data_IF_742271910434
#
_entry.id   IF_742271910434
#
_cell.length_a   1.000
_cell.length_b   1.000
_cell.length_c   1.000
_cell.angle_alpha   90.00
_cell.angle_beta   90.00
_cell.angle_gamma   90.00
#
_symmetry.space_group_name_H-M   'P 1'
#
loop_
_entity.id
_entity.type
_entity.pdbx_description
1 polymer ?
#
# COMPACT_ATOMS: atom_id res chain seq x y z
N UNK A 1 2.52 35.51 -10.70
CA UNK A 1 3.79 35.14 -11.41
C UNK A 1 3.06 34.03 -12.31
N UNK A 2 3.57 34.17 -13.80
CA UNK A 2 3.43 33.00 -14.83
C UNK A 2 4.63 32.29 -14.62
N UNK A 3 4.90 30.72 -14.84
CA UNK A 3 5.61 29.83 -14.49
C UNK A 3 6.58 30.22 -15.59
N UNK A 4 7.09 30.48 -16.22
CA UNK A 4 8.17 31.26 -16.80
C UNK A 4 9.40 30.53 -16.63
N UNK A 5 10.54 30.09 -17.15
CA UNK A 5 12.03 30.28 -17.45
C UNK A 5 12.77 31.24 -17.76
N UNK A 6 13.68 31.88 -16.68
CA UNK A 6 14.32 33.46 -16.40
C UNK A 6 15.41 32.90 -17.12
N UNK A 7 15.84 33.11 -18.45
CA UNK A 7 16.89 32.29 -19.16
C UNK A 7 16.92 30.99 -19.27
N UNK A 8 18.26 30.50 -18.61
CA UNK A 8 18.09 28.80 -18.72
C UNK A 8 17.66 27.99 -17.42
N UNK A 9 16.78 28.87 -16.30
CA UNK A 9 16.48 28.55 -14.88
C UNK A 9 15.19 28.88 -14.92
N UNK A 10 14.51 27.82 -14.02
CA UNK A 10 13.08 28.14 -13.43
C UNK A 10 13.27 27.46 -12.19
N UNK A 11 12.77 28.16 -11.33
CA UNK A 11 12.35 28.00 -9.69
C UNK A 11 10.55 28.24 -9.56
N UNK A 12 10.40 26.95 -8.61
CA UNK A 12 9.11 26.57 -8.53
C UNK A 12 8.96 25.91 -7.02
N UNK A 13 8.37 26.46 -6.06
CA UNK A 13 7.97 26.03 -4.97
C UNK A 13 7.23 25.15 -4.55
N UNK A 14 7.24 24.02 -3.88
CA UNK A 14 6.55 22.48 -3.85
C UNK A 14 5.65 22.77 -2.78
N UNK A 15 3.91 22.64 -2.57
CA UNK A 15 3.55 22.00 -1.47
C UNK A 15 2.94 20.51 -1.32
N UNK A 16 3.71 20.65 -0.25
CA UNK A 16 3.78 19.25 0.64
C UNK A 16 2.11 18.57 0.76
N UNK A 17 1.64 17.54 0.35
CA UNK A 17 0.03 17.30 0.65
C UNK A 17 0.54 16.25 1.34
N UNK A 18 1.29 15.04 1.29
CA UNK A 18 1.28 13.84 1.96
C UNK A 18 2.31 13.51 2.81
N UNK A 19 3.73 13.41 3.24
CA UNK A 19 4.83 13.14 3.69
C UNK A 19 5.79 11.88 3.07
N UNK A 20 6.94 12.32 2.74
CA UNK A 20 7.72 11.15 2.21
C UNK A 20 7.80 10.20 3.01
N UNK A 21 7.74 9.09 2.66
CA UNK A 21 9.40 8.29 3.78
C UNK A 21 10.19 7.98 2.73
N UNK A 22 11.19 8.40 3.52
CA UNK A 22 12.42 8.80 3.26
C UNK A 22 13.24 7.89 3.32
N UNK A 23 14.21 7.56 2.11
CA UNK A 23 15.45 6.75 2.48
C UNK A 23 16.73 7.08 2.90
N UNK A 24 17.19 8.41 3.25
CA UNK A 24 18.60 8.86 4.00
C UNK A 24 17.57 10.11 4.59
N UNK A 25 17.24 9.49 5.79
CA UNK A 25 16.12 10.77 6.62
C UNK A 25 17.24 11.64 7.35
N UNK A 26 18.61 11.32 8.07
CA UNK A 26 19.82 11.71 8.59
C UNK A 26 20.37 12.68 7.87
N UNK A 27 20.07 13.17 6.54
CA UNK A 27 20.87 13.70 5.35
C UNK A 27 19.91 15.34 5.95
N UNK A 28 21.11 16.29 6.31
CA UNK A 28 21.00 17.32 6.03
C UNK A 28 20.29 18.00 4.84
N UNK A 29 18.85 19.24 4.86
CA UNK A 29 17.52 19.09 3.85
C UNK A 29 17.65 17.92 3.11
N UNK A 30 17.09 17.01 3.77
CA UNK A 30 16.43 15.83 3.13
C UNK A 30 14.68 16.03 2.71
N UNK A 31 15.03 15.73 1.59
CA UNK A 31 13.44 16.19 0.99
C UNK A 31 13.08 15.40 -0.46
N UNK A 32 12.51 15.45 -1.48
CA UNK A 32 12.51 15.27 -2.48
C UNK A 32 14.28 14.95 -3.27
N UNK A 33 14.07 13.81 -4.15
CA UNK A 33 15.31 13.23 -4.76
C UNK A 33 15.18 14.14 -6.18
N UNK A 34 16.57 15.02 -6.83
CA UNK A 34 16.43 14.99 -8.23
C UNK A 34 16.60 13.42 -9.33
N UNK A 35 17.72 12.29 -8.32
CA UNK A 35 17.84 11.52 -8.74
C UNK A 35 16.32 10.52 -8.67
N UNK A 36 15.06 10.38 -8.23
CA UNK A 36 13.98 9.70 -8.43
C UNK A 36 12.65 10.80 -8.76
N UNK A 37 12.98 11.93 -8.50
CA UNK A 37 12.37 12.54 -9.60
C UNK A 37 12.29 12.95 -11.34
N UNK A 38 13.56 13.31 -11.35
CA UNK A 38 13.50 13.65 -12.88
C UNK A 38 13.75 12.47 -13.79
N UNK A 39 14.06 10.70 -13.47
CA UNK A 39 13.67 10.31 -14.29
C UNK A 39 12.37 9.71 -14.24
N UNK A 40 11.38 10.05 -12.85
CA UNK A 40 10.07 9.75 -13.38
C UNK A 40 9.43 10.80 -14.56
N UNK A 41 9.79 11.96 -14.01
CA UNK A 41 9.33 13.30 -14.94
C UNK A 41 10.09 13.27 -16.96
N UNK A 42 11.20 12.46 -16.88
CA UNK A 42 11.68 12.29 -18.29
C UNK A 42 10.80 11.42 -19.01
N UNK A 43 10.05 10.43 -18.31
CA UNK A 43 9.16 9.19 -18.80
C UNK A 43 7.70 9.95 -18.71
N UNK A 44 7.46 10.79 -17.79
CA UNK A 44 5.95 11.44 -18.08
C UNK A 44 6.28 12.09 -19.56
N UNK A 45 7.09 13.04 -19.40
CA UNK A 45 7.67 13.71 -20.83
C UNK A 45 7.32 12.83 -22.07
N UNK A 46 8.16 11.97 -22.23
CA UNK A 46 8.31 10.95 -23.16
C UNK A 46 7.01 10.56 -23.34
N UNK A 47 5.93 10.27 -22.60
CA UNK A 47 4.91 9.85 -22.78
C UNK A 47 3.55 10.78 -23.52
N UNK A 48 3.77 12.08 -23.22
CA UNK A 48 2.91 13.30 -23.11
C UNK A 48 3.46 13.79 -24.59
N UNK A 49 4.56 13.60 -24.85
CA UNK A 49 5.37 13.64 -26.13
C UNK A 49 6.17 12.86 -27.27
N UNK A 50 5.52 12.05 -27.69
CA UNK A 50 6.59 10.42 -28.09
C UNK A 50 7.31 10.98 -29.05
N UNK A 51 7.76 12.20 -29.72
CA UNK A 51 8.62 12.65 -30.72
C UNK A 51 9.74 13.12 -29.89
N UNK A 52 10.08 13.14 -28.81
CA UNK A 52 10.95 12.74 -27.65
C UNK A 52 11.68 12.18 -27.62
N UNK A 53 10.88 10.94 -27.70
CA UNK A 53 11.89 9.95 -28.08
C UNK A 53 12.53 9.20 -29.19
N UNK A 54 12.13 10.14 -30.20
CA UNK A 54 13.23 9.88 -31.50
C UNK A 54 14.03 11.07 -31.33
N UNK A 55 14.28 11.76 -30.84
CA UNK A 55 14.99 13.84 -30.56
C UNK A 55 16.53 12.60 -29.67
N UNK A 56 15.66 12.15 -28.42
CA UNK A 56 16.86 11.75 -27.63
C UNK A 56 17.17 10.36 -27.73
N UNK A 57 16.50 9.71 -28.24
CA UNK A 57 17.17 8.43 -28.58
C UNK A 57 16.92 7.44 -27.25
N UNK A 58 15.85 7.74 -26.49
CA UNK A 58 15.30 7.05 -25.01
C UNK A 58 16.74 7.85 -24.26
N UNK A 59 17.61 8.50 -24.42
CA UNK A 59 18.49 8.96 -23.12
C UNK A 59 17.86 10.09 -22.02
N UNK A 60 18.38 10.24 -21.48
CA UNK A 60 18.34 11.29 -20.33
C UNK A 60 17.82 12.78 -21.44
N UNK A 61 16.62 13.07 -20.51
CA UNK A 61 16.79 14.40 -21.20
C UNK A 61 17.23 15.90 -20.97
N UNK A 62 18.43 16.78 -21.53
CA UNK A 62 19.28 17.36 -21.35
C UNK A 62 19.12 18.69 -20.09
N UNK A 63 18.71 18.41 -18.93
CA UNK A 63 18.14 19.19 -18.03
C UNK A 63 18.37 18.80 -16.85
N UNK A 64 19.01 19.70 -16.08
CA UNK A 64 19.21 19.51 -14.66
C UNK A 64 18.14 19.99 -13.64
N UNK A 65 17.87 19.15 -12.69
CA UNK A 65 16.68 19.44 -11.36
C UNK A 65 17.57 19.51 -9.68
N UNK A 66 17.19 20.37 -9.24
CA UNK A 66 17.84 20.44 -7.82
C UNK A 66 16.48 20.87 -6.53
N UNK A 67 16.52 20.05 -5.52
CA UNK A 67 15.39 20.43 -4.76
C UNK A 67 16.16 21.37 -3.35
N UNK A 68 15.77 22.13 -2.73
CA UNK A 68 16.01 22.30 -1.27
C UNK A 68 15.13 22.88 -0.39
N UNK A 69 15.39 22.35 0.90
CA UNK A 69 14.33 22.46 1.69
C UNK A 69 15.56 23.09 3.06
N UNK A 70 15.19 24.23 3.49
CA UNK A 70 16.05 24.49 4.46
C UNK A 70 15.46 24.36 5.96
N UNK A 71 14.23 23.91 6.10
CA UNK A 71 14.05 23.70 7.22
C UNK A 71 12.92 22.36 7.26
N UNK A 72 13.26 21.22 6.63
CA UNK A 72 12.58 19.92 6.43
C UNK A 72 12.13 19.29 8.29
N UNK A 73 10.71 18.81 7.95
CA UNK A 73 10.62 18.38 10.00
C UNK A 73 10.52 16.71 9.81
N UNK A 74 11.66 16.39 10.09
CA UNK A 74 12.09 14.59 9.74
C UNK A 74 11.24 14.07 10.82
N UNK A 75 10.69 13.10 11.14
CA UNK A 75 10.17 12.56 12.53
C UNK A 75 9.80 10.94 12.66
N UNK A 76 10.35 10.41 13.60
CA UNK A 76 10.52 9.17 13.78
C UNK A 76 10.04 8.42 14.56
N UNK A 77 10.40 6.87 13.90
CA UNK A 77 9.52 6.17 14.70
C UNK A 77 9.84 5.52 16.35
N UNK A 78 8.60 5.00 16.97
CA UNK A 78 8.78 5.21 18.09
C UNK A 78 8.53 3.66 18.40
N UNK A 79 10.15 2.66 18.99
CA UNK A 79 9.74 1.06 19.69
C UNK A 79 11.71 1.48 20.17
N UNK A 80 11.92 1.43 21.30
CA UNK A 80 13.04 1.33 21.56
C UNK A 80 14.50 1.61 20.85
N UNK A 81 14.88 3.16 21.26
CA UNK A 81 16.22 3.31 21.34
C UNK A 81 16.41 3.98 22.69
N UNK A 82 16.96 3.39 23.44
CA UNK A 82 18.07 3.73 24.55
C UNK A 82 19.16 4.41 23.45
N UNK A 83 19.08 5.45 23.44
CA UNK A 83 20.63 5.67 22.64
C UNK A 83 20.94 6.69 21.99
N UNK A 84 20.45 7.94 22.21
CA UNK A 84 21.01 9.25 21.18
C UNK A 84 20.02 9.84 20.11
N UNK A 85 19.73 10.69 20.32
CA UNK A 85 19.24 11.72 18.90
C UNK A 85 17.38 12.50 19.60
N UNK A 86 17.84 13.02 20.78
CA UNK A 86 16.95 14.58 20.92
C UNK A 86 15.92 14.15 21.59
N UNK A 87 15.27 14.84 22.68
CA UNK A 87 13.99 15.05 22.94
C UNK A 87 13.34 15.76 23.05
N UNK A 88 13.60 17.06 22.17
CA UNK A 88 12.89 17.62 21.92
C UNK A 88 11.64 17.59 20.93
N UNK A 89 12.04 16.34 20.12
CA UNK A 89 11.10 15.99 19.13
C UNK A 89 9.66 15.13 19.31
N UNK A 90 10.55 14.17 20.56
CA UNK A 90 9.96 13.41 20.32
C UNK A 90 8.22 13.73 21.67
N UNK A 91 8.61 14.42 22.26
CA UNK A 91 7.25 15.39 23.04
C UNK A 91 6.55 15.89 22.46
N UNK A 92 5.23 15.52 22.19
CA UNK A 92 3.70 15.83 21.80
C UNK A 92 3.99 16.38 20.61
N UNK A 93 2.49 15.17 19.74
CA UNK A 93 1.62 15.54 18.65
C UNK A 93 2.23 15.18 17.14
N UNK A 94 2.08 14.07 16.50
CA UNK A 94 2.39 13.61 15.94
C UNK A 94 2.96 12.40 15.43
N UNK A 95 3.41 11.48 16.62
CA UNK A 95 3.84 10.07 16.04
C UNK A 95 2.89 8.99 15.84
N UNK A 96 2.51 8.81 14.81
CA UNK A 96 1.49 7.61 14.51
C UNK A 96 2.57 6.71 13.45
N UNK A 97 2.36 5.38 13.93
CA UNK A 97 2.88 4.14 12.66
C UNK A 97 2.73 4.54 11.83
N UNK A 98 3.96 4.86 10.74
CA UNK A 98 4.28 4.56 9.18
C UNK A 98 3.71 3.16 8.40
N UNK A 99 2.39 3.62 8.55
CA UNK A 99 1.49 2.63 7.90
C UNK A 99 2.28 1.93 6.41
N UNK A 100 2.45 0.40 6.19
CA UNK A 100 3.10 0.21 4.84
C UNK A 100 4.81 0.40 4.65
N UNK A 101 5.19 0.99 6.01
CA UNK A 101 6.66 1.34 5.86
C UNK A 101 7.50 -0.01 6.75
N UNK A 102 8.40 -0.64 6.52
CA UNK A 102 9.29 -1.36 7.81
C UNK A 102 10.86 -0.81 7.15
N UNK A 103 11.46 -0.88 8.47
CA UNK A 103 12.47 -0.48 8.92
C UNK A 103 13.80 0.91 8.09
N UNK A 104 14.79 1.51 9.36
CA UNK A 104 15.39 2.48 8.64
C UNK A 104 14.76 3.50 8.40
N UNK A 105 13.43 3.44 7.28
CA UNK A 105 12.67 4.86 6.75
C UNK A 105 12.44 5.69 8.24
N UNK A 106 11.99 6.75 7.53
CA UNK A 106 11.40 7.83 8.54
C UNK A 106 10.74 8.70 7.47
N UNK A 107 9.62 9.35 8.44
CA UNK A 107 8.62 10.36 7.53
C UNK A 107 9.67 11.79 7.24
N UNK A 108 9.23 12.10 6.24
CA UNK A 108 9.91 13.76 5.81
C UNK A 108 8.76 14.56 5.52
N UNK A 109 8.62 15.61 6.31
CA UNK A 109 7.50 16.76 5.73
C UNK A 109 8.15 17.94 5.18
N UNK A 110 8.27 18.15 4.26
CA UNK A 110 8.83 19.30 3.31
C UNK A 110 8.25 19.98 2.58
N UNK A 111 8.70 20.86 2.20
CA UNK A 111 7.87 22.11 1.24
C UNK A 111 9.23 22.53 -0.01
N UNK A 112 10.22 21.90 -0.71
CA UNK A 112 11.44 22.59 -1.35
C UNK A 112 10.92 23.00 -2.27
N UNK A 113 12.09 24.12 -2.82
CA UNK A 113 11.91 25.22 -3.54
C UNK A 113 13.04 23.73 -4.64
N UNK A 114 12.28 23.91 -5.80
CA UNK A 114 12.88 23.35 -7.31
C UNK A 114 13.13 23.96 -8.10
N UNK A 115 14.28 23.72 -8.49
CA UNK A 115 15.90 24.94 -9.70
C UNK A 115 15.28 23.92 -10.85
N UNK A 116 15.07 24.20 -12.03
CA UNK A 116 15.35 23.27 -13.22
C UNK A 116 16.40 24.61 -13.97
N UNK A 117 17.10 23.91 -14.54
CA UNK A 117 18.32 24.48 -15.33
C UNK A 117 17.96 23.29 -17.03
N UNK A 118 17.53 24.27 -17.50
CA UNK A 118 17.89 23.81 -19.38
C UNK A 118 18.16 24.94 -20.15
N UNK A 119 18.91 24.61 -21.09
CA UNK A 119 19.08 25.14 -22.21
C UNK A 119 18.29 25.36 -23.66
N UNK A 120 17.75 24.16 -23.69
CA UNK A 120 16.82 23.77 -24.95
C UNK A 120 15.57 24.77 -24.77
N UNK A 121 15.83 25.68 -26.00
CA UNK A 121 13.94 26.62 -25.23
C UNK A 121 12.84 25.50 -25.81
N UNK A 122 13.06 24.46 -26.57
CA UNK A 122 11.23 23.59 -27.06
C UNK A 122 11.69 22.95 -25.81
N UNK A 123 12.64 22.22 -25.17
CA UNK A 123 12.59 21.48 -23.61
C UNK A 123 12.01 22.25 -22.43
N UNK A 124 12.24 23.89 -22.59
CA UNK A 124 11.73 24.52 -21.61
C UNK A 124 10.08 24.63 -21.58
N UNK A 125 9.78 24.96 -22.79
CA UNK A 125 8.46 25.10 -23.12
C UNK A 125 7.45 23.87 -23.06
N UNK A 126 7.93 22.40 -23.14
CA UNK A 126 7.25 21.47 -22.52
C UNK A 126 7.42 20.90 -20.89
N UNK A 127 8.67 21.41 -20.23
CA UNK A 127 8.49 21.35 -19.05
C UNK A 127 7.45 22.36 -18.35
N UNK A 128 7.86 23.58 -18.31
CA UNK A 128 6.34 24.20 -18.26
C UNK A 128 4.98 23.80 -18.36
N UNK A 129 5.03 23.45 -19.89
CA UNK A 129 3.38 22.60 -19.73
C UNK A 129 3.11 21.74 -19.49
N UNK A 130 4.18 20.65 -18.89
CA UNK A 130 4.00 19.43 -18.04
C UNK A 130 4.09 19.18 -16.25
N UNK A 131 4.96 20.34 -15.96
CA UNK A 131 5.49 19.81 -14.84
C UNK A 131 4.37 19.81 -13.75
N UNK A 132 3.21 20.69 -13.59
CA UNK A 132 1.97 20.57 -12.68
C UNK A 132 1.15 19.83 -12.50
N UNK A 133 0.79 18.87 -13.81
CA UNK A 133 0.46 17.95 -14.49
C UNK A 133 1.19 16.84 -13.50
N UNK A 134 2.11 16.52 -14.12
CA UNK A 134 3.16 15.44 -13.20
C UNK A 134 2.97 15.31 -11.65
N UNK A 135 2.93 16.25 -11.30
CA UNK A 135 3.49 16.50 -9.43
C UNK A 135 1.73 16.01 -9.50
N UNK A 136 0.74 16.51 -9.80
CA UNK A 136 -0.47 16.22 -9.56
C UNK A 136 -1.07 14.61 -9.69
N UNK A 137 -0.48 13.56 -10.77
CA UNK A 137 -0.62 12.76 -11.21
C UNK A 137 0.81 11.55 -10.37
N UNK A 138 1.50 11.99 -9.87
CA UNK A 138 3.02 11.24 -9.11
C UNK A 138 2.91 11.62 -7.52
N UNK A 139 3.34 10.29 -7.38
CA UNK A 139 4.16 10.10 -5.73
C UNK A 139 5.64 9.87 -5.51
N UNK A 140 5.74 10.29 -4.43
CA UNK A 140 7.25 10.23 -4.11
C UNK A 140 7.58 9.43 -3.06
N UNK A 141 9.16 8.60 -2.98
CA UNK A 141 9.71 7.70 -1.80
C UNK A 141 8.62 6.92 -2.01
N UNK A 142 9.34 5.79 -0.94
CA UNK A 142 8.22 4.40 -0.41
C UNK A 142 6.90 4.69 -0.20
N UNK A 143 6.65 3.49 -0.37
CA UNK A 143 5.06 3.24 -0.28
C UNK A 143 4.29 4.50 -1.51
N UNK A 144 4.57 4.86 -1.94
CA UNK A 144 4.01 5.88 -2.79
C UNK A 144 2.90 5.37 -3.14
N UNK A 145 2.18 4.24 -3.96
CA UNK A 145 1.59 3.66 -4.14
C UNK A 145 0.07 3.42 -2.91
N UNK A 146 0.25 4.14 -2.17
CA UNK A 146 -0.42 4.04 -0.78
C UNK A 146 -0.70 5.96 -0.36
N UNK A 147 -0.05 6.45 -0.81
CA UNK A 147 -0.81 8.30 -0.81
C UNK A 147 0.62 8.87 -0.20
N UNK A 148 1.71 8.31 0.17
CA UNK A 148 2.77 9.03 0.25
C UNK A 148 3.29 9.63 -0.55
N UNK A 149 3.93 10.70 0.27
CA UNK A 149 4.92 11.66 -0.95
C UNK A 149 4.18 12.39 -2.33
N UNK A 150 3.32 13.34 -1.87
CA UNK A 150 2.00 14.51 -2.58
C UNK A 150 2.72 15.13 -2.72
N UNK A 151 2.70 15.77 -3.62
CA UNK A 151 3.17 16.88 -3.69
C UNK A 151 2.44 18.09 -4.78
N UNK A 152 2.25 19.37 -4.75
CA UNK A 152 1.83 20.29 -6.26
C UNK A 152 2.78 21.59 -6.47
N UNK A 153 3.14 21.46 -7.70
CA UNK A 153 4.16 23.27 -7.68
C UNK A 153 3.56 24.75 -6.88
N UNK A 154 1.76 24.45 -7.16
CA UNK A 154 0.77 25.41 -6.97
C UNK A 154 -0.23 24.66 -6.03
N UNK A 155 -0.98 25.71 -5.49
CA UNK A 155 -2.51 25.56 -5.20
C UNK A 155 -3.43 25.49 -6.67
N UNK A 156 -3.57 24.75 -7.37
CA UNK A 156 -4.33 24.27 -8.63
C UNK A 156 -5.86 24.47 -7.77
N UNK A 157 -6.85 24.69 -8.80
CA UNK A 157 -8.18 24.92 -8.59
C UNK A 157 -8.72 23.12 -8.32
N UNK A 158 -9.64 22.78 -7.44
CA UNK A 158 -10.41 21.82 -7.24
C UNK A 158 -10.75 21.07 -8.45
N UNK A 159 -11.55 21.65 -9.11
CA UNK A 159 -12.05 20.84 -10.23
C UNK A 159 -11.30 20.72 -11.81
N UNK A 160 -9.70 21.61 -11.87
CA UNK A 160 -8.80 21.29 -12.48
C UNK A 160 -7.92 20.06 -12.25
N UNK A 161 -7.76 19.78 -10.63
CA UNK A 161 -6.83 18.82 -10.16
C UNK A 161 -7.70 17.35 -11.06
N UNK A 162 -9.03 17.16 -10.48
CA UNK A 162 -10.08 16.19 -10.65
C UNK A 162 -9.82 15.93 -12.04
N UNK A 163 -10.19 16.92 -13.20
CA UNK A 163 -10.11 16.82 -14.19
C UNK A 163 -8.79 16.24 -14.51
N UNK A 164 -7.23 16.69 -14.57
CA UNK A 164 -6.00 16.09 -14.34
C UNK A 164 -5.77 14.12 -14.18
N UNK A 165 -6.36 14.53 -13.13
CA UNK A 165 -6.64 12.99 -12.84
C UNK A 165 -7.06 12.02 -13.34
N UNK A 166 -8.37 12.66 -13.64
CA UNK A 166 -9.43 12.12 -14.78
C UNK A 166 -8.35 11.47 -16.46
N UNK A 167 -8.22 12.54 -16.74
CA UNK A 167 -7.32 12.61 -18.11
C UNK A 167 -6.22 11.74 -18.21
N UNK A 168 -5.12 12.21 -17.49
CA UNK A 168 -3.84 11.17 -17.33
C UNK A 168 -4.13 9.72 -16.82
N UNK A 169 -5.01 9.63 -15.83
CA UNK A 169 -5.29 8.02 -15.54
C UNK A 169 -6.61 7.55 -16.15
N UNK A 170 -7.01 8.23 -17.18
CA UNK A 170 -7.85 7.20 -18.40
C UNK A 170 -9.49 7.28 -16.94
N UNK A 171 -9.87 8.09 -15.83
CA UNK A 171 -10.66 7.54 -15.33
C UNK A 171 -12.15 7.71 -15.72
N UNK A 172 -13.26 6.76 -15.88
CA UNK A 172 -14.61 7.33 -16.05
C UNK A 172 -14.87 7.40 -14.31
N UNK A 173 -14.46 6.93 -13.03
CA UNK A 173 -15.21 7.09 -12.00
C UNK A 173 -13.70 7.52 -11.31
N UNK A 174 -14.02 8.51 -10.32
CA UNK A 174 -13.28 9.52 -9.71
C UNK A 174 -14.07 9.11 -7.96
N UNK A 175 -13.28 8.48 -7.29
CA UNK A 175 -13.59 7.73 -5.67
C UNK A 175 -12.50 9.01 -4.89
N UNK A 176 -13.36 9.20 -4.07
CA UNK A 176 -12.62 10.32 -3.15
C UNK A 176 -13.14 10.52 -1.79
N UNK A 177 -11.93 10.69 -0.94
CA UNK A 177 -12.76 11.17 0.97
C UNK A 177 -12.35 12.06 1.05
N UNK A 178 -12.97 13.32 1.46
CA UNK A 178 -12.96 14.54 1.64
C UNK A 178 -13.21 14.82 3.43
N UNK A 179 -11.51 15.40 3.73
CA UNK A 179 -11.03 15.50 4.93
C UNK A 179 -11.42 16.60 5.26
N UNK A 180 -11.01 17.53 4.40
CA UNK A 180 -11.40 19.16 4.56
C UNK A 180 -12.17 19.65 6.03
N UNK A 181 -13.25 19.31 5.97
CA UNK A 181 -14.19 19.60 7.34
C UNK A 181 -13.49 18.72 8.56
N UNK A 182 -13.16 17.93 8.89
CA UNK A 182 -12.94 16.95 10.30
C UNK A 182 -10.78 17.60 10.43
N UNK A 183 -10.53 17.80 9.26
CA UNK A 183 -9.25 18.38 9.43
C UNK A 183 -8.98 20.12 9.07
N UNK A 184 -10.56 20.70 9.23
CA UNK A 184 -9.96 22.26 8.90
C UNK A 184 -9.09 22.63 10.34
N UNK A 185 -8.94 22.52 11.24
CA UNK A 185 -8.44 23.12 13.00
C UNK A 185 -7.52 22.01 13.10
N UNK A 186 -7.23 20.82 12.38
CA UNK A 186 -6.04 20.03 13.21
C UNK A 186 -4.56 20.72 12.32
N UNK A 187 -3.69 20.89 13.11
CA UNK A 187 -2.17 20.76 12.85
C UNK A 187 -1.41 19.76 11.44
N UNK A 188 -0.99 19.79 10.55
CA UNK A 188 -0.17 18.93 9.46
C UNK A 188 -0.10 17.54 9.88
N UNK A 189 0.36 17.43 10.91
CA UNK A 189 0.56 15.84 11.67
C UNK A 189 -0.30 15.21 11.75
N UNK A 190 -1.44 15.79 12.52
CA UNK A 190 -2.98 15.32 12.72
C UNK A 190 -3.78 15.31 11.80
N UNK A 191 -3.47 16.29 10.69
CA UNK A 191 -4.33 15.97 9.55
C UNK A 191 -3.91 14.69 9.11
N UNK A 192 -2.30 14.50 9.02
CA UNK A 192 -2.17 13.53 7.67
C UNK A 192 -1.97 11.83 8.55
N UNK A 193 -2.00 12.03 9.79
CA UNK A 193 -2.72 10.99 10.94
C UNK A 193 -4.20 10.54 10.40
N UNK A 194 -5.35 11.46 10.62
CA UNK A 194 -6.79 10.72 10.00
C UNK A 194 -6.69 10.44 8.65
N UNK A 195 -5.86 11.24 7.53
CA UNK A 195 -6.26 10.77 6.66
C UNK A 195 -5.88 9.07 6.17
N UNK A 196 -4.17 8.95 6.89
CA UNK A 196 -3.86 7.74 7.07
C UNK A 196 -4.35 6.84 7.26
N UNK A 197 -5.10 6.83 8.49
CA UNK A 197 -5.77 5.55 9.54
C UNK A 197 -6.86 5.38 8.26
N UNK A 198 -7.83 6.14 7.87
CA UNK A 198 -8.94 6.42 6.94
C UNK A 198 -8.29 5.44 5.69
N UNK A 199 -7.33 5.36 5.18
CA UNK A 199 -6.55 5.29 3.67
C UNK A 199 -6.49 3.67 4.10
N UNK A 200 -6.03 3.56 5.48
CA UNK A 200 -5.63 2.06 5.73
C UNK A 200 -6.88 1.07 6.15
N UNK A 201 -7.32 1.52 7.00
CA UNK A 201 -8.95 0.93 7.40
C UNK A 201 -9.65 0.63 6.06
N UNK A 202 -9.81 1.53 5.07
CA UNK A 202 -10.84 1.37 3.73
C UNK A 202 -9.88 0.11 2.97
N UNK A 203 -8.37 0.57 3.04
CA UNK A 203 -7.63 -0.91 2.29
C UNK A 203 -7.93 -2.06 2.81
N UNK A 204 -7.96 -2.38 4.16
CA UNK A 204 -8.08 -3.51 5.14
C UNK A 204 -8.99 -4.16 4.77
N UNK A 205 -10.41 -3.33 4.73
CA UNK A 205 -11.70 -3.88 4.69
C UNK A 205 -11.76 -3.96 2.92
N UNK A 206 -11.33 -3.65 2.39
CA UNK A 206 -11.73 -3.96 0.99
C UNK A 206 -10.94 -5.34 0.38
N UNK A 207 -9.14 -5.94 1.21
CA UNK A 207 -8.46 -6.33 0.88
C UNK A 207 -8.65 -7.87 1.81
N UNK A 208 -8.36 -7.34 3.06
CA UNK A 208 -8.12 -8.36 3.60
C UNK A 208 -9.14 -8.39 5.02
N UNK A 209 -10.04 -7.41 5.41
CA UNK A 209 -10.96 -7.44 6.75
C UNK A 209 -10.03 -6.75 7.63
N UNK A 210 -10.67 -6.10 8.33
CA UNK A 210 -10.25 -5.35 9.95
C UNK A 210 -10.98 -6.11 10.87
N UNK A 211 -9.88 -6.11 11.75
CA UNK A 211 -9.98 -6.44 13.15
C UNK A 211 -9.31 -5.85 14.00
N UNK A 212 -9.36 -5.14 14.79
CA UNK A 212 -8.81 -3.68 15.84
C UNK A 212 -9.95 -3.21 16.95
N UNK A 213 -9.66 -3.30 17.68
CA UNK A 213 -10.18 -2.53 18.90
C UNK A 213 -11.68 -2.53 19.07
N UNK A 214 -12.26 -4.14 18.73
CA UNK A 214 -13.19 -4.63 18.82
C UNK A 214 -14.06 -4.23 17.64
N UNK A 215 -13.49 -4.03 16.90
CA UNK A 215 -14.59 -3.59 15.21
C UNK A 215 -14.02 -4.78 14.69
N UNK A 216 -15.20 -5.17 14.19
CA UNK A 216 -14.45 -6.68 13.09
C UNK A 216 -15.48 -6.50 11.74
N UNK A 217 -15.14 -6.60 10.59
CA UNK A 217 -15.44 -6.69 9.26
C UNK A 217 -14.53 -7.24 8.53
N UNK A 218 -15.60 -8.12 7.88
CA UNK A 218 -14.72 -9.18 6.93
C UNK A 218 -15.05 -8.51 5.63
N UNK A 219 -14.01 -9.09 4.50
CA UNK A 219 -13.33 -8.19 3.66
C UNK A 219 -14.26 -7.95 2.47
N UNK A 220 -14.64 -7.00 1.81
CA UNK A 220 -15.07 -6.59 0.91
C UNK A 220 -14.95 -7.81 -0.43
N UNK A 221 -13.64 -7.83 -0.31
CA UNK A 221 -13.15 -9.02 -1.58
C UNK A 221 -13.81 -10.25 -1.48
N UNK A 222 -13.74 -10.55 -0.05
CA UNK A 222 -14.59 -12.14 0.52
C UNK A 222 -15.99 -12.31 -0.37
N UNK A 223 -16.99 -11.11 -0.29
CA UNK A 223 -18.46 -11.19 -0.32
C UNK A 223 -18.23 -11.01 -1.74
N UNK A 224 -17.84 -9.92 -2.27
CA UNK A 224 -17.70 -10.12 -3.50
C UNK A 224 -17.51 -11.08 -4.77
N UNK A 225 -16.26 -12.00 -4.20
CA UNK A 225 -16.19 -13.40 -4.94
C UNK A 225 -16.78 -14.24 -4.49
N UNK A 226 -17.30 -14.25 -3.34
CA UNK A 226 -18.60 -15.25 -3.03
C UNK A 226 -19.46 -15.24 -3.23
N UNK A 227 -20.43 -14.32 -3.91
CA UNK A 227 -21.36 -13.95 -4.82
C UNK A 227 -21.26 -14.64 -6.04
N UNK A 228 -19.91 -14.73 -7.08
CA UNK A 228 -19.73 -15.75 -7.85
C UNK A 228 -19.09 -16.49 -7.87
N UNK A 229 -19.48 -17.37 -6.55
CA UNK A 229 -19.27 -18.68 -6.30
C UNK A 229 -17.26 -19.17 -6.36
N UNK A 230 -16.90 -18.17 -6.02
CA UNK A 230 -15.45 -18.29 -5.10
C UNK A 230 -14.99 -18.23 -4.04
N UNK A 231 -14.37 -19.25 -3.86
CA UNK A 231 -13.84 -19.49 -2.17
C UNK A 231 -12.54 -18.07 -2.28
N UNK A 232 -11.69 -18.33 -1.28
CA UNK A 232 -11.05 -17.29 -0.76
C UNK A 232 -9.76 -18.50 -0.82
N UNK A 233 -8.22 -18.16 -0.90
CA UNK A 233 -7.18 -18.62 -0.31
C UNK A 233 -7.26 -18.87 1.17
N UNK A 234 -7.59 -18.13 2.03
CA UNK A 234 -7.85 -18.20 3.80
C UNK A 234 -8.42 -19.27 3.86
N UNK A 235 -9.58 -19.94 3.30
CA UNK A 235 -10.45 -20.76 3.15
C UNK A 235 -9.88 -22.87 2.89
N UNK A 236 -8.82 -22.86 2.01
CA UNK A 236 -8.18 -23.64 1.52
C UNK A 236 -6.92 -23.84 2.27
N UNK A 237 -6.19 -22.61 2.83
CA UNK A 237 -5.52 -23.07 3.77
C UNK A 237 -5.57 -23.49 5.03
N UNK A 238 -7.01 -22.64 5.75
CA UNK A 238 -7.33 -23.41 7.00
C UNK A 238 -7.97 -24.75 6.64
N UNK A 239 -8.61 -24.99 5.61
CA UNK A 239 -8.79 -26.71 5.57
C UNK A 239 -7.93 -27.60 5.65
N UNK A 240 -7.15 -27.20 4.61
CA UNK A 240 -5.90 -28.12 4.52
C UNK A 240 -4.44 -28.44 5.95
N UNK A 241 -4.52 -27.23 6.16
CA UNK A 241 -3.14 -27.11 6.91
C UNK A 241 -3.57 -26.89 8.37
N UNK A 242 -4.37 -26.65 8.81
CA UNK A 242 -5.13 -25.97 10.03
C UNK A 242 -5.95 -26.99 10.91
N UNK A 243 -7.12 -27.33 10.07
CA UNK A 243 -8.50 -28.27 10.72
C UNK A 243 -7.84 -29.68 10.47
N UNK A 244 -7.62 -30.29 9.56
CA UNK A 244 -7.30 -31.79 9.39
C UNK A 244 -6.07 -32.41 10.73
N UNK A 245 -4.90 -31.75 10.75
CA UNK A 245 -4.11 -31.88 11.58
C UNK A 245 -4.20 -31.90 12.72
N UNK A 246 -5.42 -31.22 13.42
CA UNK A 246 -5.57 -30.89 14.78
C UNK A 246 -6.91 -32.04 14.49
N UNK A 247 -7.59 -32.55 14.39
CA UNK A 247 -8.62 -33.59 14.39
C UNK A 247 -9.80 -32.98 15.12
N UNK A 248 -9.96 -31.68 14.82
CA UNK A 248 -11.23 -30.96 14.99
C UNK A 248 -12.03 -30.94 14.20
N UNK A 249 -13.27 -31.43 14.17
CA UNK A 249 -14.68 -30.95 12.86
C UNK A 249 -14.37 -29.46 12.19
N UNK A 250 -14.06 -29.55 10.95
CA UNK A 250 -13.80 -28.18 10.16
C UNK A 250 -15.45 -27.24 10.84
N UNK A 251 -15.12 -25.65 11.22
CA UNK A 251 -16.31 -25.51 11.70
C UNK A 251 -16.81 -24.65 10.51
N UNK A 252 -16.28 -24.96 9.08
CA UNK A 252 -16.74 -23.93 8.07
C UNK A 252 -17.00 -25.10 7.06
N UNK A 253 -17.57 -26.61 7.06
CA UNK A 253 -17.85 -27.24 6.06
C UNK A 253 -19.44 -27.34 4.80
N UNK A 254 -19.89 -26.34 5.81
CA UNK A 254 -21.32 -26.39 5.80
C UNK A 254 -21.96 -25.44 4.21
N UNK A 255 -20.84 -24.72 3.79
CA UNK A 255 -20.93 -23.41 2.83
C UNK A 255 -19.99 -23.18 2.07
N UNK A 256 -18.90 -24.02 2.05
CA UNK A 256 -17.58 -23.80 1.12
C UNK A 256 -17.80 -24.16 -0.36
N UNK A 257 -17.66 -23.26 -1.43
CA UNK A 257 -17.47 -23.41 -2.76
C UNK A 257 -16.46 -23.78 -3.18
N UNK A 258 -16.52 -24.96 -3.68
CA UNK A 258 -15.19 -26.00 -4.38
C UNK A 258 -14.13 -25.27 -5.36
N UNK A 259 -14.29 -24.26 -5.37
CA UNK A 259 -13.64 -23.19 -6.11
C UNK A 259 -12.47 -22.42 -5.90
N UNK A 260 -11.79 -22.44 -4.61
CA UNK A 260 -10.79 -21.44 -4.32
C UNK A 260 -10.03 -21.15 -4.68
N UNK A 261 -9.80 -19.75 -4.67
CA UNK A 261 -8.68 -19.03 -5.74
C UNK A 261 -7.72 -17.85 -4.64
N UNK A 262 -6.80 -17.67 -5.82
CA UNK A 262 -5.83 -17.06 -4.78
C UNK A 262 -6.52 -15.10 -4.98
N UNK A 263 -7.35 -14.42 -4.44
CA UNK A 263 -8.02 -13.54 -4.35
C UNK A 263 -7.60 -12.64 -4.18
N UNK A 264 -6.70 -12.42 -2.94
CA UNK A 264 -5.86 -11.50 -2.34
C UNK A 264 -4.89 -10.80 -3.27
N UNK A 265 -4.13 -11.56 -4.56
CA UNK A 265 -3.60 -11.28 -5.16
C UNK A 265 -3.86 -10.54 -6.30
N UNK A 266 -5.35 -10.11 -6.43
CA UNK A 266 -5.79 -9.18 -7.44
C UNK A 266 -5.96 -8.09 -7.15
N UNK A 267 -5.56 -7.73 -5.61
CA UNK A 267 -4.71 -6.41 -4.91
C UNK A 267 -3.67 -6.05 -4.66
N UNK A 268 -2.86 -7.06 -4.93
CA UNK A 268 -1.35 -7.02 -4.79
C UNK A 268 -1.06 -8.34 -4.53
N UNK A 269 0.21 -8.90 -5.23
CA UNK A 269 0.79 -10.10 -4.22
C UNK A 269 1.43 -9.50 -2.80
N UNK A 270 1.36 -10.88 -1.79
CA UNK A 270 1.96 -10.66 -0.89
C UNK A 270 2.93 -11.96 -0.72
N UNK A 271 4.25 -11.53 -0.89
CA UNK A 271 5.47 -12.87 -0.61
C UNK A 271 5.22 -13.93 0.40
N UNK A 272 4.61 -13.48 1.34
CA UNK A 272 4.71 -14.34 2.67
C UNK A 272 2.98 -13.63 3.64
N UNK A 273 2.30 -14.59 3.88
CA UNK A 273 1.13 -15.21 5.10
C UNK A 273 1.62 -15.31 5.76
N UNK A 274 1.45 -15.15 7.54
CA UNK A 274 1.15 -15.45 8.60
C UNK A 274 -0.14 -16.08 9.12
N UNK A 275 -0.35 -17.32 9.69
CA UNK A 275 -1.76 -17.27 10.40
C UNK A 275 -1.14 -17.70 11.81
N UNK A 276 -1.65 -16.94 12.97
CA UNK A 276 -1.65 -17.41 14.50
C UNK A 276 -3.26 -17.98 14.63
N UNK A 277 -3.27 -19.50 14.79
CA UNK A 277 -4.03 -19.66 15.19
C UNK A 277 -4.15 -20.51 17.22
N UNK A 278 -5.21 -19.88 17.89
CA UNK A 278 -5.31 -20.00 19.57
C UNK A 278 -6.44 -21.32 19.56
N UNK A 279 -6.17 -22.52 19.72
CA UNK A 279 -7.06 -23.25 19.64
C UNK A 279 -6.66 -24.21 20.68
N UNK A 280 -7.66 -24.90 21.91
CA UNK A 280 -7.69 -25.62 22.57
C UNK A 280 -7.43 -27.11 22.31
N UNK A 281 -6.46 -27.89 23.03
CA UNK A 281 -5.99 -29.15 21.80
C UNK A 281 -7.05 -30.36 22.84
N UNK A 282 -7.39 -31.92 22.20
CA UNK A 282 -8.53 -32.15 22.90
C UNK A 282 -7.62 -32.91 24.44
N UNK A 283 -6.77 -31.92 24.78
CA UNK A 283 -6.38 -32.16 25.97
C UNK A 283 -6.83 -31.09 27.16
N UNK A 284 -7.42 -30.14 26.69
CA UNK A 284 -7.68 -28.61 26.70
C UNK A 284 -6.72 -27.80 26.87
N UNK A 285 -5.35 -27.88 26.56
CA UNK A 285 -4.29 -27.43 26.84
C UNK A 285 -4.32 -26.28 25.81
N UNK A 286 -4.34 -24.81 25.67
CA UNK A 286 -4.06 -23.57 25.19
C UNK A 286 -2.76 -23.58 24.71
N UNK A 287 -2.86 -24.14 22.67
CA UNK A 287 -1.30 -24.33 22.35
C UNK A 287 -1.99 -23.14 20.73
N UNK A 288 -1.13 -22.31 21.10
CA UNK A 288 -1.01 -21.08 20.36
C UNK A 288 0.29 -21.85 19.04
N UNK A 289 -0.45 -21.66 17.62
CA UNK A 289 0.69 -22.19 16.61
C UNK A 289 0.34 -20.92 15.45
N UNK A 290 1.49 -20.12 15.52
CA UNK A 290 2.26 -19.48 14.19
C UNK A 290 2.43 -20.52 12.88
N UNK A 291 2.30 -20.76 12.03
CA UNK A 291 1.98 -20.73 10.39
C UNK A 291 2.66 -19.63 9.58
N UNK A 292 3.48 -20.33 8.74
CA UNK A 292 3.96 -19.01 7.96
C UNK A 292 4.49 -19.88 6.61
N UNK A 293 3.66 -18.81 5.67
CA UNK A 293 3.22 -19.05 4.27
C UNK A 293 4.11 -18.33 3.10
N UNK A 294 5.08 -19.02 2.42
CA UNK A 294 5.61 -18.31 1.39
C UNK A 294 5.15 -18.80 0.45
N UNK A 295 4.69 -17.92 -1.10
CA UNK A 295 4.09 -17.90 -1.91
C UNK A 295 5.03 -17.60 -3.29
N UNK A 296 4.88 -18.31 -3.99
CA UNK A 296 5.55 -18.49 -5.28
C UNK A 296 5.07 -18.56 -6.36
N UNK A 297 5.47 -17.96 -7.48
CA UNK A 297 4.70 -18.02 -8.70
C UNK A 297 4.77 -19.39 -9.02
N UNK A 298 4.25 -20.40 -10.26
CA UNK A 298 4.87 -21.14 -10.91
C UNK A 298 4.70 -20.83 -12.14
N UNK A 299 5.90 -20.35 -12.63
CA UNK A 299 6.25 -19.65 -13.71
C UNK A 299 6.43 -21.22 -14.92
N UNK A 300 5.93 -21.13 -15.71
CA UNK A 300 6.11 -22.07 -16.75
C UNK A 300 7.15 -21.45 -18.28
N UNK A 301 8.04 -21.74 -19.01
CA UNK A 301 8.64 -21.68 -19.92
C UNK A 301 8.38 -20.67 -20.87
N UNK A 302 7.38 -20.06 -21.05
CA UNK A 302 6.52 -19.35 -21.71
C UNK A 302 6.28 -17.68 -20.53
N UNK A 303 6.30 -17.91 -19.24
CA UNK A 303 5.66 -16.81 -18.96
C UNK A 303 7.24 -16.36 -17.68
N UNK A 304 7.18 -15.10 -17.63
CA UNK A 304 7.90 -14.56 -16.76
C UNK A 304 8.18 -14.45 -15.17
N UNK A 305 8.69 -15.05 -14.19
CA UNK A 305 8.48 -15.37 -12.81
C UNK A 305 7.88 -14.04 -12.33
N UNK A 306 6.53 -13.77 -11.20
CA UNK A 306 5.58 -13.04 -11.16
C UNK A 306 6.13 -12.73 -9.66
N UNK A 307 7.51 -12.19 -9.34
CA UNK A 307 7.77 -11.68 -7.88
C UNK A 307 7.37 -11.02 -6.95
N UNK A 308 6.87 -10.18 -7.71
CA UNK A 308 6.31 -8.38 -7.26
C UNK A 308 5.32 -8.43 -7.85
N UNK A 309 3.67 -7.89 -7.52
CA UNK A 309 2.92 -7.13 -7.79
C UNK A 309 1.81 -6.16 -7.31
N UNK A 310 1.80 -5.03 -7.61
CA UNK A 310 1.55 -3.64 -7.18
C UNK A 310 0.32 -3.92 -6.78
N UNK A 311 -0.61 -3.54 -5.85
CA UNK A 311 -1.63 -3.08 -5.43
C UNK A 311 -2.32 -2.26 -6.85
N UNK A 312 -3.42 -2.83 -7.79
CA UNK A 312 -3.93 -2.00 -8.89
C UNK A 312 -4.59 -0.62 -8.23
N UNK A 313 -4.65 -0.46 -7.27
CA UNK A 313 -5.31 0.91 -6.37
C UNK A 313 -4.40 1.14 -5.44
N UNK A 314 -3.90 2.93 -6.17
CA UNK A 314 -3.46 4.09 -6.15
C UNK A 314 -4.01 4.43 -5.24
N UNK A 315 -3.31 5.72 -3.88
CA UNK A 315 -3.93 6.69 -3.58
C UNK A 315 -3.06 7.97 -3.40
N UNK A 316 -3.77 8.85 -3.87
CA UNK A 316 -3.14 10.44 -3.79
C UNK A 316 -3.60 11.51 -3.24
N UNK A 317 -3.19 12.15 -2.23
CA UNK A 317 -3.67 12.92 -1.23
C UNK A 317 -3.66 14.19 -1.39
N UNK A 318 -4.31 15.22 -1.96
CA UNK A 318 -3.78 16.51 -2.08
C UNK A 318 -5.49 17.34 -1.84
N UNK A 319 -4.77 18.46 -1.19
CA UNK A 319 -5.65 19.72 -0.19
C UNK A 319 -6.70 18.94 1.03
N UNK A 320 -5.91 17.71 1.30
CA UNK A 320 -6.90 17.06 2.34
C UNK A 320 -7.66 15.75 1.79
N UNK A 321 -7.90 16.42 0.31
CA UNK A 321 -9.16 15.33 -0.39
C UNK A 321 -7.97 13.67 -0.46
N UNK A 322 -8.17 12.43 -0.33
CA UNK A 322 -7.81 11.29 -1.11
C UNK A 322 -8.38 10.70 -2.06
N UNK A 323 -7.65 10.84 -3.43
CA UNK A 323 -8.08 10.27 -4.02
C UNK A 323 -7.71 8.38 -4.59
N UNK A 324 -8.70 7.88 -4.74
CA UNK A 324 -8.62 6.46 -5.23
C UNK A 324 -8.41 6.17 -6.90
N UNK A 325 -7.41 6.00 -7.03
CA UNK A 325 -6.96 5.60 -8.66
C UNK A 325 -7.04 4.33 -9.09
N UNK A 326 -8.01 3.28 -9.16
CA UNK A 326 -8.01 2.26 -10.25
C UNK A 326 -7.05 2.10 -11.43
N UNK A 327 -6.25 0.87 -11.51
CA UNK A 327 -5.60 0.87 -12.60
C UNK A 327 -5.84 -0.52 -13.01
N UNK A 328 -7.07 -0.28 -13.90
CA UNK A 328 -7.67 -1.61 -14.65
C UNK A 328 -7.02 -3.05 -14.94
N UNK A 329 -6.28 -1.96 -15.84
CA UNK A 329 -5.44 -2.52 -17.15
C UNK A 329 -4.42 -3.51 -16.61
N UNK A 330 -3.67 -3.02 -15.53
CA UNK A 330 -3.17 -3.86 -14.63
C UNK A 330 -3.47 -4.57 -14.27
N UNK A 331 -4.69 -5.15 -13.43
CA UNK A 331 -5.06 -6.70 -13.32
C UNK A 331 -4.88 -7.69 -14.68
N UNK A 332 -4.96 -7.42 -15.41
CA UNK A 332 -5.15 -8.56 -16.20
C UNK A 332 -3.36 -9.53 -16.35
N UNK A 333 -2.25 -9.16 -15.27
CA UNK A 333 -1.21 -9.27 -15.58
C UNK A 333 -0.95 -10.44 -14.55
N UNK A 334 -2.49 -9.95 -13.44
CA UNK A 334 -1.85 -11.08 -12.48
C UNK A 334 -3.73 -12.34 -12.51
N UNK A 335 -3.98 -12.12 -13.42
CA UNK A 335 -5.16 -12.84 -13.95
C UNK A 335 -5.08 -14.54 -13.96
N UNK A 336 -5.29 -15.27 -14.26
CA UNK A 336 -5.42 -17.07 -14.53
C UNK A 336 -3.27 -17.37 -13.87
N UNK A 337 -3.13 -16.61 -12.89
CA UNK A 337 -1.77 -17.14 -12.55
C UNK A 337 -1.50 -18.31 -11.67
N UNK A 338 -0.91 -19.46 -11.78
CA UNK A 338 -0.67 -20.69 -10.32
C UNK A 338 0.46 -19.97 -9.31
N UNK A 339 -0.43 -19.83 -8.62
CA UNK A 339 0.83 -20.04 -7.39
C UNK A 339 0.83 -21.41 -6.14
N UNK A 340 2.41 -21.40 -6.26
CA UNK A 340 2.49 -22.62 -4.94
C UNK A 340 2.57 -21.68 -3.58
N UNK A 341 2.20 -22.60 -2.67
CA UNK A 341 1.78 -22.22 -1.17
C UNK A 341 2.82 -23.18 -0.22
N UNK A 342 3.69 -22.79 0.17
CA UNK A 342 4.81 -23.65 1.10
C UNK A 342 4.69 -23.17 2.54
N UNK A 343 4.39 -24.01 3.42
CA UNK A 343 4.24 -23.85 5.00
C UNK A 343 5.77 -23.87 5.63
N UNK A 344 5.48 -23.19 6.37
CA UNK A 344 6.92 -23.06 7.21
C UNK A 344 6.11 -22.95 8.78
N UNK A 345 6.44 -24.37 9.68
CA UNK A 345 6.39 -23.97 11.56
C UNK A 345 6.86 -22.76 11.76
N UNK A 346 6.33 -21.62 12.50
CA UNK A 346 7.25 -20.43 13.04
C UNK A 346 7.78 -21.75 14.49
N UNK A 347 9.00 -21.64 14.60
CA UNK A 347 9.71 -21.90 15.68
C UNK A 347 9.28 -21.22 17.08
N UNK A 348 9.06 -19.84 17.16
CA UNK A 348 8.81 -18.85 17.84
C UNK A 348 7.93 -19.67 18.90
N UNK A 349 8.15 -19.51 20.18
CA UNK A 349 7.04 -19.69 21.44
C UNK A 349 6.40 -18.32 22.03
N UNK A 350 4.77 -18.95 21.79
CA UNK A 350 3.87 -17.82 21.93
C UNK A 350 3.66 -17.19 23.16
N UNK A 351 3.51 -15.99 23.25
CA UNK A 351 3.61 -15.37 24.50
C UNK A 351 3.12 -15.77 25.53
N UNK A 352 1.43 -16.60 25.73
CA UNK A 352 0.53 -17.25 26.39
C UNK A 352 1.62 -18.52 27.02
N UNK A 353 2.55 -18.91 26.31
CA UNK A 353 3.79 -20.26 26.67
C UNK A 353 5.05 -19.57 27.64
N UNK A 354 5.41 -18.30 27.20
CA UNK A 354 6.29 -17.81 27.25
C UNK A 354 6.52 -17.76 29.03
N UNK A 355 5.82 -17.48 29.72
CA UNK A 355 6.10 -17.96 31.63
C UNK A 355 6.41 -19.11 31.40
N UNK A 356 5.75 -20.17 31.28
CA UNK A 356 5.50 -22.00 31.53
C UNK A 356 6.62 -22.02 31.13
N UNK A 357 6.97 -21.81 30.25
CA UNK A 357 8.44 -22.48 29.44
C UNK A 357 9.93 -21.78 29.80
N UNK A 358 9.63 -20.74 30.70
CA UNK A 358 11.12 -20.28 31.75
C UNK A 358 11.04 -21.12 32.80
N UNK A 359 10.43 -21.66 33.00
CA UNK A 359 10.41 -21.94 35.04
C UNK A 359 10.07 -23.92 34.29
N UNK A 360 10.08 -24.51 33.55
CA UNK A 360 10.00 -25.80 33.24
C UNK A 360 10.43 -26.06 31.77
N UNK A 361 11.67 -27.06 31.64
CA UNK A 361 12.81 -27.18 30.77
C UNK A 361 12.24 -28.49 30.09
N UNK A 362 11.53 -29.36 30.83
CA UNK A 362 10.21 -30.49 30.04
C UNK A 362 9.71 -29.93 28.77
N UNK A 363 8.46 -28.75 28.72
CA UNK A 363 7.46 -28.43 28.51
C UNK A 363 8.36 -26.97 27.11
N UNK A 364 9.53 -27.10 27.64
CA UNK A 364 9.76 -26.74 26.25
C UNK A 364 10.51 -27.51 25.15
N UNK A 365 10.97 -28.90 25.94
CA UNK A 365 11.59 -30.27 24.75
C UNK A 365 10.19 -30.59 24.59
N UNK A 366 9.01 -30.77 25.10
CA UNK A 366 7.76 -31.29 24.20
C UNK A 366 7.20 -30.30 23.45
N UNK A 367 7.15 -29.14 23.54
CA UNK A 367 6.97 -28.11 22.21
C UNK A 367 7.64 -27.98 21.33
N UNK A 368 9.29 -28.11 21.30
CA UNK A 368 9.67 -28.33 20.16
C UNK A 368 9.89 -29.79 19.53
N UNK A 369 9.52 -30.57 20.04
CA UNK A 369 9.15 -31.94 19.44
C UNK A 369 8.04 -31.77 18.78
N UNK A 370 6.89 -30.78 19.26
CA UNK A 370 5.41 -31.01 18.53
C UNK A 370 5.70 -30.07 17.20
N UNK A 371 6.16 -29.10 17.21
CA UNK A 371 6.54 -28.01 16.40
C UNK A 371 7.44 -29.04 15.18
N UNK A 372 8.64 -29.73 15.49
CA UNK A 372 9.33 -30.54 14.59
C UNK A 372 8.62 -31.67 13.84
N UNK A 373 7.55 -32.32 14.39
CA UNK A 373 6.74 -33.16 13.90
C UNK A 373 5.79 -32.71 12.51
N UNK A 374 4.99 -31.07 13.99
CA UNK A 374 4.42 -30.70 12.41
C UNK A 374 4.88 -30.52 11.60
N UNK A 375 6.28 -29.55 11.56
CA UNK A 375 6.90 -28.63 10.49
C UNK A 375 7.12 -29.91 9.38
N UNK A 376 7.53 -31.38 9.96
CA UNK A 376 7.52 -32.34 8.62
C UNK A 376 6.36 -32.85 8.35
N UNK A 377 5.03 -32.88 8.42
CA UNK A 377 4.21 -33.25 8.29
C UNK A 377 3.60 -31.78 7.00
N UNK A 378 3.70 -30.87 7.73
CA UNK A 378 3.43 -29.33 6.55
C UNK A 378 4.32 -29.00 5.54
N UNK A 379 5.39 -29.49 5.61
CA UNK A 379 6.66 -29.64 4.44
C UNK A 379 6.31 -30.37 3.57
N UNK A 380 5.30 -31.70 3.59
CA UNK A 380 4.78 -32.76 2.70
C UNK A 380 3.60 -31.74 1.76
N UNK A 381 3.01 -30.58 2.55
CA UNK A 381 1.39 -30.45 2.31
C UNK A 381 2.05 -29.44 0.97
N UNK A 382 1.99 -29.32 -0.18
CA UNK A 382 2.21 -28.59 -1.18
C UNK A 382 0.32 -27.71 -1.77
N UNK A 383 0.19 -26.68 -1.57
CA UNK A 383 -1.21 -26.19 -2.25
C UNK A 383 -0.84 -25.47 -3.27
N UNK A 384 -1.41 -25.77 -4.31
CA UNK A 384 -1.55 -24.85 -5.77
C UNK A 384 -3.00 -24.32 -5.23
N UNK A 385 -3.18 -22.44 -5.95
CA UNK A 385 -4.02 -21.60 -6.09
C UNK A 385 -3.40 -20.87 -6.97
N UNK A 386 -4.95 -21.07 -8.13
CA UNK A 386 -4.68 -20.09 -9.03
C UNK A 386 -5.69 -19.05 -8.72
N UNK A 387 -5.16 -17.82 -9.28
CA UNK A 387 -6.06 -16.49 -9.45
C UNK A 387 -7.22 -16.65 -10.07
N UNK A 388 -8.03 -16.06 -9.96
CA UNK A 388 -9.03 -15.94 -10.85
C UNK A 388 -8.95 -15.21 -12.52
N UNK A 389 -10.08 -15.92 -13.37
CA UNK A 389 -9.63 -15.85 -14.55
C UNK A 389 -10.10 -14.66 -15.17
N UNK A 390 -10.93 -13.79 -15.00
CA UNK A 390 -11.41 -12.69 -14.80
C UNK A 390 -11.97 -11.30 -13.48
N UNK A 391 -11.77 -10.65 -13.83
CA UNK A 391 -11.60 -9.48 -12.76
C UNK A 391 -11.51 -8.14 -13.32
N UNK A 392 -13.04 -7.36 -12.78
CA UNK A 392 -13.48 -6.04 -13.61
C UNK A 392 -13.05 -5.19 -11.99
N UNK A 393 -12.21 -4.54 -11.45
CA UNK A 393 -11.31 -3.96 -10.79
C UNK A 393 -12.66 -2.71 -10.23
N UNK A 394 -13.11 -1.84 -11.85
CA UNK A 394 -14.24 -1.25 -11.28
C UNK A 394 -15.59 -1.13 -10.89
N UNK A 395 -15.61 -2.28 -11.35
CA UNK A 395 -16.98 -3.19 -10.66
C UNK A 395 -17.10 -3.62 -8.96
N UNK A 396 -16.02 -3.95 -8.98
CA UNK A 396 -15.29 -4.15 -7.56
C UNK A 396 -15.25 -3.16 -6.44
N UNK A 397 -14.65 -2.42 -7.15
CA UNK A 397 -14.66 -1.09 -6.33
C UNK A 397 -15.42 -0.56 -6.15
N UNK A 398 -16.75 -0.11 -7.16
CA UNK A 398 -18.08 0.37 -6.68
C UNK A 398 -18.18 -0.39 -5.24
N UNK A 399 -18.36 -1.56 -5.59
CA UNK A 399 -19.22 -2.52 -4.34
C UNK A 399 -18.24 -2.38 -3.03
N UNK A 400 -16.97 -2.30 -3.08
CA UNK A 400 -15.78 -2.11 -2.08
C UNK A 400 -16.48 -0.71 -1.46
N UNK A 401 -16.89 0.24 -2.10
CA UNK A 401 -16.76 1.78 -1.32
C UNK A 401 -18.41 1.66 -0.98
N UNK A 402 -19.23 0.79 -1.32
CA UNK A 402 -20.89 1.16 -0.76
C UNK A 402 -21.12 -0.10 0.27
N UNK A 403 -20.19 -1.06 0.30
CA UNK A 403 -19.71 -1.66 1.52
C UNK A 403 -18.98 -0.81 2.52
N UNK A 404 -18.09 -0.47 2.24
CA UNK A 404 -17.19 0.01 3.03
C UNK A 404 -18.23 1.66 4.02
N UNK A 405 -19.19 2.34 2.67
CA UNK A 405 -19.68 3.31 2.92
C UNK A 405 -20.78 3.18 4.12
N UNK A 406 -21.40 1.65 4.14
CA UNK A 406 -22.53 0.71 5.35
C UNK A 406 -21.66 0.31 6.34
N UNK A 407 -20.49 0.72 6.72
CA UNK A 407 -19.60 -0.08 7.56
C UNK A 407 -19.45 0.97 8.44
N UNK A 408 -19.62 2.00 8.06
CA UNK A 408 -19.08 3.39 8.81
C UNK A 408 -20.80 3.86 9.29
N UNK A 409 -20.60 3.70 10.99
CA UNK A 409 -22.45 4.18 11.17
C UNK A 409 -22.54 6.08 10.77
N UNK A 410 -23.59 6.00 10.68
CA UNK A 410 -24.07 7.49 10.80
C UNK A 410 -23.66 8.84 11.96
N UNK A 411 -22.32 9.38 11.48
CA UNK A 411 -22.18 10.20 11.84
C UNK A 411 -20.43 10.79 11.73
N UNK A 412 -20.09 9.63 10.73
CA UNK A 412 -18.32 10.34 10.80
C UNK A 412 -18.26 11.05 9.25
N UNK A 413 -17.45 11.99 9.20
CA UNK A 413 -17.41 13.15 8.11
C UNK A 413 -16.55 12.45 6.89
N UNK A 414 -16.62 10.67 6.50
CA UNK A 414 -15.71 10.62 5.72
C UNK A 414 -16.40 9.34 4.77
N UNK A 415 -17.58 9.65 4.25
CA UNK A 415 -17.88 8.73 3.22
C UNK A 415 -17.14 8.64 2.11
N UNK A 416 -16.98 7.66 1.46
CA UNK A 416 -16.62 7.53 -0.08
C UNK A 416 -17.10 8.35 -1.14
N UNK A 417 -17.29 9.98 -1.29
CA UNK A 417 -17.71 9.94 -2.79
C UNK A 417 -17.69 9.01 -3.90
N UNK A 418 -18.64 9.15 -4.76
CA UNK A 418 -18.14 8.46 -6.50
C UNK A 418 -18.68 9.21 -7.09
N UNK A 419 -17.76 10.29 -7.98
CA UNK A 419 -18.45 10.99 -8.88
C UNK A 419 -17.87 9.89 -10.58
N UNK A 420 -19.03 10.23 -11.61
CA UNK A 420 -19.18 9.52 -12.81
C UNK A 420 -18.67 10.57 -13.45
N UNK A 421 -17.72 10.33 -14.73
CA UNK A 421 -17.91 11.20 -15.56
C UNK A 421 -19.26 11.02 -16.47
N UNK A 422 -20.01 12.41 -16.31
CA UNK A 422 -21.30 12.37 -17.18
C UNK A 422 -20.66 12.25 -18.97
N UNK A 423 -20.30 11.80 -19.83
CA UNK A 423 -19.83 12.36 -20.86
C UNK A 423 -20.55 11.50 -21.87
#
# INVERSE_FOLDING_TARGET
MDMEFRNCKLELDLKCHAPIIHFQPEEEGATLRASEVKPKFDRYLMKKVPSLKNCFKNQYLPYKMKFIDNSPNVIYKYSKNEGKYDKQTNNNEGNFQLYFARDEKRRVETNPTMTITCFDPLLQKLIVEHIKNFFIVTNFGAAQGKGYGSFTVIDEEQSKIERILREEFGLKTLYKMDFRKAAKNLKFSKKIKVIFENIEKFYKITKSGYNYQGEYARSALFYYMHDKMIGNEKAALKDKVIEKPFGTIPYHLNQQTHNEKYVRALLGLSSYLSFTDIRKNTKKEEKDISVNINIMHEANKIEANIERFSSPITFKVINDIVYIIPKQRWCKYILNKKFKFKYKVSKNVPRSWMSAIKDNKMRKIEYERFIRKLDEKLKREEIYLQTPEEFDLLKFLDFAVQYYNKMEPKGYAHTIQISYDIR
#
